data_IF_815674249753
#
_entry.id   IF_815674249753
#
_cell.length_a   1.000
_cell.length_b   1.000
_cell.length_c   1.000
_cell.angle_alpha   90.00
_cell.angle_beta   90.00
_cell.angle_gamma   90.00
#
_symmetry.space_group_name_H-M   'P 1'
#
loop_
_entity.id
_entity.type
_entity.pdbx_description
1 polymer ?
#
# COMPACT_ATOMS: atom_id res chain seq x y z
N UNK A 1 29.23 -3.13 47.64
CA UNK A 1 28.74 -4.45 46.49
C UNK A 1 28.61 -4.12 45.04
N UNK A 2 29.15 -4.55 44.16
CA UNK A 2 28.51 -4.16 43.03
C UNK A 2 27.68 -5.39 42.75
N UNK A 3 26.36 -4.55 42.73
CA UNK A 3 25.30 -5.68 42.38
C UNK A 3 25.21 -5.87 40.68
N UNK A 4 24.80 -7.02 40.50
CA UNK A 4 24.99 -7.56 38.97
C UNK A 4 23.79 -6.57 38.79
N UNK A 5 23.50 -6.17 36.89
CA UNK A 5 22.46 -5.15 36.65
C UNK A 5 22.10 -5.85 35.12
N UNK A 6 21.39 -6.16 34.87
CA UNK A 6 20.50 -6.85 33.83
C UNK A 6 19.85 -5.94 33.00
N UNK A 7 20.11 -4.59 33.13
CA UNK A 7 19.69 -4.06 32.03
C UNK A 7 18.59 -3.40 32.06
N UNK A 8 17.82 -3.24 31.56
CA UNK A 8 15.96 -2.32 30.97
C UNK A 8 14.92 -3.55 30.98
N UNK A 9 13.63 -3.05 31.21
CA UNK A 9 12.95 -3.47 30.31
C UNK A 9 12.38 -3.17 29.60
N UNK A 10 11.76 -3.81 28.47
CA UNK A 10 11.69 -3.93 27.12
C UNK A 10 10.56 -4.24 26.39
N UNK A 11 10.64 -4.39 25.14
CA UNK A 11 9.20 -5.45 24.61
C UNK A 11 9.72 -6.77 24.58
N UNK A 12 11.00 -7.42 25.26
CA UNK A 12 11.27 -9.06 25.07
C UNK A 12 11.66 -8.83 26.48
N UNK A 13 11.87 -8.05 27.44
CA UNK A 13 12.08 -8.22 29.29
C UNK A 13 11.71 -7.89 29.83
N UNK A 14 11.18 -8.43 30.88
CA UNK A 14 10.18 -8.21 32.19
C UNK A 14 11.46 -8.56 33.45
N UNK A 15 11.30 -7.62 34.53
CA UNK A 15 11.48 -8.09 36.08
C UNK A 15 10.74 -8.43 36.67
N UNK A 16 10.44 -9.00 37.78
CA UNK A 16 9.77 -9.15 39.15
C UNK A 16 11.14 -9.87 40.23
N UNK A 17 10.33 -8.99 40.97
CA UNK A 17 11.21 -8.84 42.43
C UNK A 17 10.83 -10.25 42.75
N UNK A 18 10.03 -10.94 42.51
CA UNK A 18 9.26 -12.21 43.89
C UNK A 18 8.77 -13.07 43.21
N UNK A 19 8.87 -14.23 43.34
CA UNK A 19 8.29 -14.98 42.65
C UNK A 19 6.61 -14.99 42.65
N UNK A 20 5.89 -14.14 44.04
CA UNK A 20 4.60 -13.92 44.28
C UNK A 20 4.04 -13.41 42.92
N UNK A 21 4.94 -12.50 41.88
CA UNK A 21 4.63 -11.51 40.90
C UNK A 21 4.70 -12.36 39.62
N UNK A 22 4.62 -14.05 39.62
CA UNK A 22 4.76 -14.61 38.74
C UNK A 22 4.06 -14.28 37.57
N UNK A 23 2.66 -14.47 38.24
CA UNK A 23 1.21 -14.77 36.87
C UNK A 23 1.57 -12.92 36.03
N UNK A 24 1.98 -11.87 36.55
CA UNK A 24 2.24 -10.36 36.14
C UNK A 24 3.38 -11.02 34.85
N UNK A 25 4.20 -11.52 35.37
CA UNK A 25 5.60 -12.00 34.33
C UNK A 25 4.99 -12.75 33.33
N UNK A 26 4.30 -13.84 33.43
CA UNK A 26 3.71 -14.60 32.46
C UNK A 26 2.71 -14.11 31.73
N UNK A 27 2.02 -12.89 32.68
CA UNK A 27 1.24 -12.09 31.01
C UNK A 27 1.88 -11.49 30.04
N UNK A 28 3.00 -10.80 31.10
CA UNK A 28 4.75 -10.49 30.14
C UNK A 28 4.80 -10.96 29.33
N UNK A 29 5.13 -12.26 29.75
CA UNK A 29 5.72 -13.37 28.33
C UNK A 29 4.40 -14.02 27.38
N UNK A 30 3.40 -13.90 27.87
CA UNK A 30 2.05 -14.06 26.43
C UNK A 30 2.11 -12.69 25.70
N UNK A 31 2.47 -11.70 26.56
CA UNK A 31 2.33 -10.67 25.62
C UNK A 31 3.38 -10.21 24.50
N UNK A 32 4.86 -10.45 24.58
CA UNK A 32 5.94 -10.26 24.15
C UNK A 32 5.81 -11.46 22.89
N UNK A 33 5.42 -12.95 23.20
CA UNK A 33 5.28 -13.60 22.26
C UNK A 33 4.61 -13.11 21.43
N UNK A 34 3.53 -12.79 21.36
CA UNK A 34 2.29 -11.84 20.23
C UNK A 34 2.86 -10.89 19.84
N UNK A 35 3.97 -10.19 20.42
CA UNK A 35 4.83 -8.86 19.88
C UNK A 35 5.99 -9.44 18.80
N UNK A 36 6.69 -10.47 19.63
CA UNK A 36 7.95 -10.66 19.24
C UNK A 36 8.78 -12.00 19.08
N UNK A 37 7.59 -12.49 19.15
CA UNK A 37 7.84 -14.37 19.67
C UNK A 37 8.22 -14.97 19.98
N UNK A 38 8.85 -14.32 20.87
CA UNK A 38 10.00 -14.49 22.09
C UNK A 38 9.86 -13.28 23.39
N UNK A 39 10.31 -13.88 24.27
CA UNK A 39 10.62 -13.22 25.57
C UNK A 39 11.09 -13.67 26.98
N UNK A 40 11.97 -12.68 27.78
CA UNK A 40 12.60 -13.73 28.93
C UNK A 40 11.73 -12.57 30.35
N UNK A 41 11.60 -13.45 31.16
CA UNK A 41 11.60 -12.89 32.52
C UNK A 41 12.01 -13.15 33.26
N UNK A 42 12.75 -12.22 34.02
CA UNK A 42 13.54 -12.52 35.32
C UNK A 42 12.94 -12.12 36.40
N UNK A 43 12.94 -13.22 37.84
CA UNK A 43 12.63 -13.42 38.96
C UNK A 43 13.39 -13.15 40.08
N UNK A 44 13.66 -12.39 41.09
CA UNK A 44 14.94 -11.61 41.83
C UNK A 44 15.63 -10.53 41.70
N UNK A 45 14.99 -9.62 40.28
CA UNK A 45 15.31 -8.62 39.80
C UNK A 45 14.16 -7.12 40.20
N UNK A 46 14.54 -5.99 40.19
CA UNK A 46 14.31 -4.92 40.33
C UNK A 46 13.76 -4.41 39.25
N UNK A 47 13.00 -3.30 39.50
CA UNK A 47 12.47 -2.48 37.93
C UNK A 47 14.37 -1.68 37.42
N UNK A 48 14.99 -1.50 38.65
CA UNK A 48 16.28 -1.00 37.61
C UNK A 48 17.15 -1.82 37.06
N UNK A 49 16.55 -2.95 37.26
CA UNK A 49 17.59 -4.25 36.29
C UNK A 49 18.56 -4.84 37.71
N UNK A 50 18.35 -4.26 39.19
CA UNK A 50 20.02 -4.60 39.94
C UNK A 50 18.98 -6.39 40.71
N UNK A 51 20.12 -7.40 40.68
CA UNK A 51 19.70 -8.43 41.06
C UNK A 51 19.66 -8.05 42.51
N UNK A 52 18.47 -8.72 43.43
CA UNK A 52 18.41 -8.76 44.74
C UNK A 52 17.73 -9.58 45.51
N UNK A 53 17.76 -10.96 44.20
CA UNK A 53 18.15 -12.11 44.93
C UNK A 53 16.27 -12.80 45.47
N UNK A 54 16.50 -14.11 45.36
CA UNK A 54 14.87 -14.34 45.88
C UNK A 54 15.17 -16.21 46.38
N UNK A 55 14.42 -15.99 47.30
CA UNK A 55 14.73 -17.95 47.64
C UNK A 55 14.05 -18.68 47.00
N UNK A 56 15.04 -19.82 46.23
CA UNK A 56 14.66 -20.85 45.30
C UNK A 56 14.64 -21.94 46.02
N UNK A 57 13.48 -22.38 46.14
CA UNK A 57 13.30 -24.40 46.44
C UNK A 57 13.47 -25.33 45.56
N UNK A 58 14.04 -26.18 46.18
CA UNK A 58 13.77 -27.62 44.73
C UNK A 58 12.79 -27.68 44.09
N UNK A 59 11.27 -27.41 44.11
CA UNK A 59 10.71 -27.25 43.45
C UNK A 59 9.90 -26.08 42.03
N UNK A 60 10.86 -25.49 42.81
CA UNK A 60 10.56 -23.56 42.24
C UNK A 60 9.88 -23.71 41.01
N UNK A 61 10.96 -24.56 39.83
CA UNK A 61 11.36 -24.77 38.46
C UNK A 61 9.89 -25.14 37.80
N UNK A 62 9.68 -26.47 38.38
CA UNK A 62 8.31 -27.10 38.06
C UNK A 62 6.94 -26.24 38.37
N UNK A 63 7.06 -26.07 39.47
CA UNK A 63 6.08 -24.71 39.85
C UNK A 63 5.42 -24.07 38.61
N UNK A 64 7.21 -23.26 38.32
CA UNK A 64 6.43 -22.24 36.96
C UNK A 64 6.19 -22.41 35.95
N UNK A 65 6.53 -24.00 35.34
CA UNK A 65 6.68 -24.88 34.31
C UNK A 65 5.27 -25.16 34.19
N UNK A 66 4.38 -25.73 35.21
CA UNK A 66 3.28 -26.09 35.37
C UNK A 66 2.16 -24.94 35.84
N UNK A 67 2.70 -23.50 36.07
CA UNK A 67 1.91 -22.49 35.96
C UNK A 67 1.56 -21.96 34.57
N UNK A 68 2.75 -21.88 34.18
CA UNK A 68 3.07 -21.54 32.14
C UNK A 68 1.91 -22.46 31.71
N UNK A 69 2.10 -23.31 31.65
CA UNK A 69 1.42 -24.77 30.73
C UNK A 69 -0.14 -24.45 31.58
N UNK A 70 -0.34 -24.19 32.07
CA UNK A 70 -2.20 -24.09 32.77
C UNK A 70 -2.67 -22.65 32.48
N UNK A 71 -1.74 -21.84 32.33
CA UNK A 71 -2.19 -20.82 32.01
C UNK A 71 -2.33 -20.16 30.29
N UNK A 72 -0.84 -20.79 29.89
CA UNK A 72 -1.03 -20.14 28.58
C UNK A 72 -1.27 -20.63 27.39
N UNK A 73 -2.12 -20.68 26.45
CA UNK A 73 -2.31 -21.17 25.13
C UNK A 73 -2.41 -20.77 24.22
N UNK A 74 -1.89 -21.18 22.93
CA UNK A 74 -1.36 -22.65 23.05
C UNK A 74 -0.45 -23.01 23.70
N UNK A 75 0.06 -24.11 24.00
CA UNK A 75 1.03 -24.47 25.27
C UNK A 75 2.62 -24.42 23.98
N UNK A 76 3.60 -23.45 25.42
CA UNK A 76 5.03 -23.84 25.15
C UNK A 76 5.60 -24.11 26.15
N UNK A 77 6.73 -24.10 25.37
CA UNK A 77 8.01 -25.27 26.88
C UNK A 77 8.51 -23.98 27.23
N UNK A 78 8.68 -23.48 28.24
CA UNK A 78 9.72 -22.44 28.57
C UNK A 78 11.26 -23.09 29.39
N UNK A 79 12.05 -22.56 28.72
CA UNK A 79 13.61 -22.82 29.16
C UNK A 79 13.95 -22.35 30.99
N UNK A 80 13.90 -22.48 31.53
CA UNK A 80 13.97 -22.05 32.96
C UNK A 80 15.83 -22.58 34.10
N UNK A 81 16.64 -21.11 34.04
CA UNK A 81 17.41 -21.45 34.28
C UNK A 81 17.68 -20.57 36.10
N UNK A 82 18.29 -20.90 36.57
CA UNK A 82 18.76 -20.71 38.36
C UNK A 82 20.03 -19.90 37.93
N UNK A 83 20.42 -18.74 38.36
CA UNK A 83 21.29 -18.03 38.61
C UNK A 83 21.63 -17.77 39.57
N UNK A 84 23.15 -17.87 40.03
CA UNK A 84 23.63 -17.17 41.42
C UNK A 84 24.76 -16.22 41.08
N UNK A 85 24.38 -15.21 42.03
CA UNK A 85 25.36 -14.15 41.53
C UNK A 85 25.56 -13.18 43.29
N UNK A 86 26.40 -12.56 43.18
CA UNK A 86 26.62 -11.52 44.60
C UNK A 86 25.38 -10.93 45.16
N UNK A 87 24.45 -10.71 44.20
CA UNK A 87 23.22 -10.05 45.29
C UNK A 87 22.03 -10.95 45.00
N UNK A 88 22.01 -12.19 45.45
CA UNK A 88 21.60 -13.62 45.48
C UNK A 88 21.12 -14.36 44.26
N UNK A 89 20.50 -15.50 44.54
CA UNK A 89 20.25 -16.22 43.66
C UNK A 89 18.70 -16.16 42.84
N UNK A 90 18.52 -15.57 41.19
CA UNK A 90 17.44 -15.08 40.64
C UNK A 90 17.43 -16.51 39.40
N UNK A 91 15.70 -16.46 38.76
CA UNK A 91 15.31 -16.90 38.06
C UNK A 91 15.21 -16.31 36.19
N UNK A 92 16.00 -16.88 35.24
CA UNK A 92 15.26 -16.41 34.10
C UNK A 92 14.30 -17.43 33.40
N UNK A 93 13.62 -17.06 33.23
CA UNK A 93 12.15 -18.28 31.85
C UNK A 93 12.34 -17.49 30.24
N UNK A 94 13.31 -17.90 29.68
CA UNK A 94 12.82 -17.50 28.35
C UNK A 94 11.58 -18.72 27.67
N UNK A 95 11.09 -17.68 26.70
CA UNK A 95 10.30 -18.22 26.05
C UNK A 95 10.27 -17.76 24.77
N UNK A 96 10.01 -18.87 23.50
CA UNK A 96 10.11 -18.93 21.81
C UNK A 96 8.81 -19.37 21.70
N UNK A 97 7.74 -18.79 20.37
CA UNK A 97 6.84 -19.36 20.27
C UNK A 97 6.08 -18.63 18.89
N UNK A 98 5.86 -19.47 17.54
CA UNK A 98 5.38 -19.10 16.68
C UNK A 98 3.71 -18.86 16.43
N UNK A 99 3.22 -19.88 17.55
CA UNK A 99 1.88 -20.10 17.13
C UNK A 99 0.49 -19.15 17.74
N UNK A 100 1.36 -17.76 17.52
CA UNK A 100 0.49 -16.71 17.95
C UNK A 100 -0.92 -16.62 17.15
N UNK A 101 -2.11 -16.50 17.96
CA UNK A 101 -2.10 -15.49 18.78
C UNK A 101 -2.48 -16.36 20.54
N UNK A 102 -1.27 -15.95 21.44
CA UNK A 102 -1.02 -16.87 23.08
C UNK A 102 -2.28 -15.77 23.77
N UNK A 103 -3.14 -16.61 24.46
CA UNK A 103 -3.65 -16.28 25.74
C UNK A 103 -3.19 -17.08 26.98
N UNK A 104 -3.06 -15.68 27.69
CA UNK A 104 -3.22 -16.21 29.04
C UNK A 104 -4.17 -15.85 29.77
N UNK A 105 -4.76 -17.08 30.61
CA UNK A 105 -6.34 -17.30 31.62
C UNK A 105 -7.42 -17.10 29.82
N UNK A 106 -7.58 -17.24 28.77
CA UNK A 106 -8.15 -17.35 28.23
C UNK A 106 -8.48 -15.81 27.41
N UNK A 107 -7.69 -14.76 28.17
CA UNK A 107 -7.22 -13.04 27.57
C UNK A 107 -6.15 -13.06 26.73
N UNK A 108 -6.14 -12.31 25.70
CA UNK A 108 -5.02 -12.01 24.56
C UNK A 108 -4.02 -10.80 25.25
N UNK A 109 -3.12 -10.23 25.10
CA UNK A 109 -2.48 -9.07 25.68
C UNK A 109 -1.35 -9.11 24.65
N UNK A 110 -0.85 -7.32 24.37
CA UNK A 110 0.70 -7.29 23.43
C UNK A 110 1.28 -6.44 24.14
N UNK A 111 2.60 -6.58 24.09
CA UNK A 111 3.52 -5.91 24.91
C UNK A 111 4.13 -4.73 23.81
N UNK A 112 3.67 -3.43 24.53
CA UNK A 112 4.26 -2.07 24.22
C UNK A 112 5.22 -1.66 25.12
N UNK A 113 6.08 -1.62 24.75
CA UNK A 113 7.67 -1.01 25.22
C UNK A 113 8.01 -1.85 26.35
N UNK A 114 7.42 -1.32 27.54
CA UNK A 114 7.16 -2.41 28.65
C UNK A 114 5.95 -2.37 29.55
N UNK A 115 4.73 -1.91 28.43
CA UNK A 115 3.46 -2.37 29.09
C UNK A 115 2.69 -3.27 28.60
N UNK A 116 1.84 -4.02 29.02
CA UNK A 116 1.21 -4.73 28.30
C UNK A 116 -0.59 -4.43 28.59
N UNK A 117 -0.90 -4.37 27.13
CA UNK A 117 -2.50 -3.69 26.42
C UNK A 117 -3.30 -5.28 26.52
N UNK A 118 -4.35 -4.98 26.80
CA UNK A 118 -5.24 -6.15 25.68
C UNK A 118 -5.81 -5.69 24.89
N UNK A 119 -5.39 -6.84 24.09
CA UNK A 119 -5.91 -7.11 22.51
C UNK A 119 -7.24 -7.18 22.10
N UNK A 120 -7.73 -6.27 21.43
CA UNK A 120 -8.90 -6.04 21.16
C UNK A 120 -9.64 -7.23 20.10
N UNK A 121 -10.72 -7.58 19.74
CA UNK A 121 -10.95 -8.22 18.71
C UNK A 121 -10.04 -8.53 17.28
N UNK A 122 -10.02 -7.09 17.13
CA UNK A 122 -9.92 -6.78 15.14
C UNK A 122 -8.17 -7.07 15.62
N UNK A 123 -7.34 -6.93 16.58
CA UNK A 123 -6.14 -7.49 17.02
C UNK A 123 -6.08 -8.83 17.12
N UNK A 124 -6.96 -9.73 18.16
CA UNK A 124 -7.07 -10.90 17.47
C UNK A 124 -6.78 -11.67 16.40
N UNK A 125 -8.04 -10.62 15.99
CA UNK A 125 -7.55 -11.63 13.88
C UNK A 125 -7.16 -11.19 13.10
N UNK A 126 -6.16 -9.92 13.43
CA UNK A 126 -4.73 -9.91 12.70
C UNK A 126 -3.90 -10.84 13.29
N UNK A 127 -3.76 -11.26 14.42
CA UNK A 127 -2.55 -12.19 14.93
C UNK A 127 -3.18 -13.80 14.05
N UNK A 128 -4.18 -13.86 14.17
CA UNK A 128 -4.87 -15.10 13.33
C UNK A 128 -4.12 -15.23 11.92
N UNK A 129 -4.54 -14.10 11.56
CA UNK A 129 -4.25 -13.47 10.02
C UNK A 129 -2.21 -13.86 9.55
N UNK A 130 -2.00 -13.34 10.94
CA UNK A 130 -0.48 -13.55 10.39
C UNK A 130 -0.04 -14.40 10.79
N UNK A 131 -0.45 -15.55 11.90
CA UNK A 131 -0.38 -17.14 11.85
C UNK A 131 0.55 -17.71 10.20
N UNK A 132 0.57 -17.29 9.20
CA UNK A 132 1.27 -17.99 7.97
C UNK A 132 -0.06 -18.29 7.41
N UNK A 133 -1.04 -17.92 7.57
CA UNK A 133 -2.28 -18.25 6.47
C UNK A 133 -2.41 -16.68 5.18
N UNK A 134 -2.32 -17.25 4.48
CA UNK A 134 -2.80 -16.47 3.01
C UNK A 134 -4.06 -16.15 3.00
N UNK A 135 -4.17 -14.99 3.07
CA UNK A 135 -5.70 -15.03 3.31
C UNK A 135 -6.81 -15.10 1.86
N UNK A 136 -6.03 -15.35 1.37
CA UNK A 136 -6.82 -15.15 -0.46
C UNK A 136 -6.76 -16.54 -0.44
N UNK A 137 -5.95 -17.62 0.32
CA UNK A 137 -6.25 -19.33 -0.06
C UNK A 137 -7.16 -19.44 0.41
N UNK A 138 -7.88 -19.14 1.53
CA UNK A 138 -8.74 -19.50 2.28
C UNK A 138 -10.47 -19.12 1.33
N UNK A 139 -10.36 -18.68 0.65
CA UNK A 139 -11.58 -18.05 0.02
C UNK A 139 -11.54 -18.94 -1.31
N UNK A 140 -12.35 -19.47 -1.71
CA UNK A 140 -12.76 -20.47 -3.00
C UNK A 140 -13.27 -19.19 -3.99
N UNK A 141 -12.64 -19.28 -5.26
CA UNK A 141 -13.01 -18.66 -5.93
C UNK A 141 -14.42 -19.03 -6.47
N UNK A 142 -15.62 -18.21 -6.86
CA UNK A 142 -16.95 -18.53 -7.44
C UNK A 142 -16.99 -18.72 -9.10
N UNK A 143 -16.03 -18.25 -9.72
CA UNK A 143 -15.78 -18.85 -10.67
C UNK A 143 -14.63 -20.24 -10.92
N UNK A 144 -14.71 -21.35 -11.37
CA UNK A 144 -13.95 -22.72 -11.02
C UNK A 144 -13.22 -22.70 -13.03
N UNK A 145 -13.66 -21.85 -13.77
CA UNK A 145 -13.21 -22.01 -14.86
C UNK A 145 -12.60 -20.90 -15.27
N UNK A 146 -11.14 -20.98 -14.93
CA UNK A 146 -10.45 -19.65 -15.07
C UNK A 146 -9.04 -20.43 -15.50
N UNK A 147 -8.57 -19.31 -16.71
CA UNK A 147 -7.44 -20.01 -17.57
C UNK A 147 -6.46 -18.59 -17.24
N UNK A 148 -5.26 -18.80 -17.56
CA UNK A 148 -3.95 -18.46 -16.98
C UNK A 148 -3.06 -17.58 -18.48
N UNK A 149 -3.45 -17.58 -19.51
CA UNK A 149 -2.96 -17.16 -20.62
C UNK A 149 -1.69 -15.96 -20.24
N UNK A 150 -2.18 -15.42 -19.75
CA UNK A 150 -1.78 -14.19 -19.57
C UNK A 150 -0.70 -14.54 -18.60
N UNK A 151 -0.51 -15.03 -17.40
CA UNK A 151 0.50 -15.07 -16.45
C UNK A 151 1.41 -16.02 -17.13
N UNK A 152 0.89 -17.23 -17.46
CA UNK A 152 1.85 -18.24 -18.23
C UNK A 152 2.81 -17.45 -19.67
N UNK A 153 2.24 -16.59 -20.60
CA UNK A 153 2.80 -16.03 -21.35
C UNK A 153 4.09 -14.74 -20.88
N UNK A 154 3.37 -14.51 -19.73
CA UNK A 154 4.78 -13.31 -18.82
C UNK A 154 5.49 -14.37 -18.80
N UNK A 155 5.90 -15.57 -17.84
CA UNK A 155 6.40 -16.18 -17.58
C UNK A 155 7.33 -17.08 -18.53
N UNK A 156 6.65 -17.10 -19.49
CA UNK A 156 7.56 -17.53 -20.80
C UNK A 156 8.84 -16.10 -21.20
N UNK A 157 8.19 -14.78 -21.56
CA UNK A 157 8.93 -14.11 -21.72
C UNK A 157 10.00 -13.36 -20.54
N UNK A 158 9.99 -14.51 -19.58
CA UNK A 158 11.07 -13.95 -18.47
C UNK A 158 12.22 -15.18 -18.92
N UNK A 159 11.87 -16.60 -19.61
CA UNK A 159 12.37 -17.41 -19.68
C UNK A 159 11.69 -18.69 -18.76
N UNK A 160 10.74 -18.38 -18.20
CA UNK A 160 10.46 -19.44 -17.28
C UNK A 160 9.65 -20.27 -17.65
N UNK A 161 9.20 -21.79 -18.20
CA UNK A 161 8.33 -22.04 -18.61
C UNK A 161 7.76 -23.54 -18.05
N UNK A 162 6.79 -22.93 -16.92
CA UNK A 162 6.25 -24.07 -15.81
C UNK A 162 5.19 -24.81 -16.71
N UNK A 163 4.75 -25.89 -16.14
CA UNK A 163 4.23 -26.44 -16.96
C UNK A 163 2.60 -25.68 -16.33
N UNK A 164 1.73 -25.76 -17.10
CA UNK A 164 0.20 -25.19 -16.66
C UNK A 164 -0.49 -26.58 -16.34
N UNK A 165 0.02 -27.07 -14.74
CA UNK A 165 -0.66 -28.48 -14.25
C UNK A 165 -1.03 -28.08 -12.71
N UNK A 166 -1.65 -29.56 -11.75
CA UNK A 166 -2.01 -28.94 -11.08
C UNK A 166 -0.93 -28.92 -9.51
N UNK A 167 0.24 -28.88 -10.37
CA UNK A 167 1.45 -29.08 -9.30
C UNK A 167 1.77 -27.35 -9.54
N UNK A 168 1.52 -27.02 -10.42
CA UNK A 168 2.02 -25.57 -10.02
C UNK A 168 0.81 -24.74 -9.09
N UNK A 169 -0.13 -25.18 -9.68
CA UNK A 169 -1.00 -24.60 -9.20
C UNK A 169 -1.39 -24.56 -7.49
N UNK A 170 -1.08 -25.78 -6.61
CA UNK A 170 -0.84 -26.16 -5.34
C UNK A 170 0.54 -25.23 -5.18
N UNK A 171 1.60 -25.26 -5.99
CA UNK A 171 3.30 -25.11 -5.11
C UNK A 171 3.04 -23.45 -5.05
N UNK A 172 1.96 -22.46 -5.91
CA UNK A 172 2.01 -20.86 -5.80
C UNK A 172 0.63 -20.75 -5.32
N UNK A 173 -0.37 -21.89 -4.35
CA UNK A 173 -1.10 -21.09 -3.39
C UNK A 173 -2.32 -20.84 -3.91
N UNK A 174 -2.61 -21.19 -5.54
CA UNK A 174 -3.59 -21.06 -6.17
C UNK A 174 -5.09 -21.69 -6.02
N UNK A 175 -4.67 -22.87 -5.31
CA UNK A 175 -5.61 -23.79 -4.47
C UNK A 175 -6.94 -23.89 -3.27
N UNK A 176 -7.14 -24.25 -3.29
CA UNK A 176 -7.76 -24.13 -1.48
C UNK A 176 -7.59 -25.69 -0.97
N UNK A 177 -8.16 -25.84 0.01
CA UNK A 177 -8.05 -27.24 0.59
C UNK A 177 -8.96 -28.46 0.15
N UNK A 178 -9.76 -27.92 -0.93
CA UNK A 178 -10.36 -28.77 -1.35
C UNK A 178 -9.67 -28.64 -3.03
N UNK A 179 -9.25 -28.17 -3.78
CA UNK A 179 -8.27 -27.98 -4.60
C UNK A 179 -9.62 -27.40 -5.67
N UNK A 180 -10.22 -26.45 -5.17
CA UNK A 180 -10.08 -25.44 -5.61
C UNK A 180 -9.74 -24.07 -6.07
N UNK A 181 -10.23 -23.76 -7.52
CA UNK A 181 -9.07 -22.36 -7.51
C UNK A 181 -9.96 -21.63 -6.45
N UNK A 182 -8.89 -20.60 -5.75
CA UNK A 182 -9.20 -19.77 -4.40
C UNK A 182 -9.03 -18.14 -5.16
N UNK A 183 -9.09 -17.18 -4.19
CA UNK A 183 -9.43 -15.51 -4.75
C UNK A 183 -8.02 -15.35 -5.23
N UNK A 184 -6.15 -15.58 -4.83
CA UNK A 184 -5.48 -15.79 -5.78
C UNK A 184 -5.43 -16.08 -7.22
N UNK A 185 -5.80 -17.18 -7.36
CA UNK A 185 -6.26 -17.38 -8.74
C UNK A 185 -7.04 -16.55 -9.69
N UNK A 186 -8.34 -16.31 -9.50
CA UNK A 186 -8.77 -14.98 -9.56
C UNK A 186 -8.40 -13.97 -9.64
N UNK A 187 -7.40 -13.70 -8.92
CA UNK A 187 -6.53 -12.30 -9.30
C UNK A 187 -6.27 -12.41 -10.55
N UNK A 188 -5.43 -13.18 -10.30
CA UNK A 188 -4.56 -13.49 -11.79
C UNK A 188 -5.18 -13.98 -13.18
N UNK A 189 -5.96 -14.72 -13.08
CA UNK A 189 -6.76 -15.59 -14.27
C UNK A 189 -6.60 -14.10 -15.10
N UNK A 190 -7.13 -14.85 -16.84
CA UNK A 190 -7.75 -13.87 -17.69
C UNK A 190 -9.06 -13.35 -17.18
N UNK A 191 -9.98 -14.16 -16.01
CA UNK A 191 -11.12 -14.12 -16.15
C UNK A 191 -11.19 -12.75 -14.92
N UNK A 192 -10.18 -12.19 -14.72
CA UNK A 192 -10.79 -11.33 -13.69
C UNK A 192 -11.77 -10.49 -13.52
N UNK A 193 -12.40 -9.70 -13.20
CA UNK A 193 -13.55 -8.74 -13.21
C UNK A 193 -13.20 -7.22 -12.70
N UNK A 194 -12.02 -7.37 -11.90
CA UNK A 194 -11.83 -6.40 -10.99
C UNK A 194 -11.04 -5.03 -11.87
N UNK A 195 -11.70 -4.06 -11.80
CA UNK A 195 -10.89 -2.58 -12.41
C UNK A 195 -10.45 -1.86 -11.56
N UNK A 196 -8.77 -1.17 -11.50
CA UNK A 196 -8.52 -0.54 -11.39
C UNK A 196 -8.60 0.92 -11.85
N UNK A 197 -8.62 1.64 -10.65
CA UNK A 197 -8.69 3.29 -11.42
C UNK A 197 -7.45 4.05 -11.31
N UNK A 198 -7.31 5.18 -12.49
CA UNK A 198 -6.09 6.20 -12.20
C UNK A 198 -7.61 7.38 -12.28
N UNK A 199 -7.82 8.23 -11.88
CA UNK A 199 -8.11 9.30 -11.32
C UNK A 199 -7.13 10.53 -11.78
N UNK A 200 -7.43 11.59 -12.55
CA UNK A 200 -6.99 12.96 -12.42
C UNK A 200 -7.71 13.84 -11.92
N UNK A 201 -7.33 14.40 -11.15
CA UNK A 201 -7.99 16.08 -10.63
C UNK A 201 -7.54 17.20 -11.28
N UNK A 202 -8.49 18.55 -11.35
CA UNK A 202 -8.35 19.75 -11.91
C UNK A 202 -8.10 20.76 -10.86
N UNK A 203 -7.42 20.14 -9.59
CA UNK A 203 -6.56 21.13 -8.22
C UNK A 203 -6.11 20.00 -7.62
N UNK A 204 -5.29 20.32 -5.73
CA UNK A 204 -4.74 19.74 -5.13
C UNK A 204 -5.45 19.00 -4.44
N UNK A 205 -7.28 19.36 -4.62
CA UNK A 205 -8.36 18.26 -3.79
C UNK A 205 -9.41 17.65 -4.89
N UNK A 206 -10.02 16.95 -4.43
CA UNK A 206 -11.35 15.72 -5.37
C UNK A 206 -12.26 16.39 -5.26
N UNK A 207 -12.21 17.93 -5.62
CA UNK A 207 -13.82 18.26 -6.01
C UNK A 207 -13.96 18.75 -7.68
N UNK A 208 -12.80 18.54 -8.24
CA UNK A 208 -13.07 18.19 -9.95
C UNK A 208 -12.65 17.29 -10.71
N UNK A 209 -13.14 16.32 -11.19
CA UNK A 209 -12.00 14.90 -11.86
C UNK A 209 -11.85 15.95 -13.16
N UNK A 210 -10.60 15.89 -13.68
CA UNK A 210 -10.35 16.34 -15.03
C UNK A 210 -10.43 14.69 -16.31
N UNK A 211 -10.01 13.58 -15.88
CA UNK A 211 -10.17 12.27 -16.43
C UNK A 211 -10.40 10.88 -15.33
N UNK A 212 -10.78 9.91 -15.85
CA UNK A 212 -10.53 8.86 -15.17
C UNK A 212 -10.36 7.73 -16.52
N UNK A 213 -9.79 6.77 -16.13
CA UNK A 213 -8.91 5.42 -17.09
C UNK A 213 -9.47 4.56 -16.03
N UNK A 214 -9.64 3.45 -16.93
CA UNK A 214 -9.88 2.39 -15.95
C UNK A 214 -8.98 0.75 -16.76
N UNK A 215 -8.53 0.52 -15.62
CA UNK A 215 -7.26 -0.82 -15.83
C UNK A 215 -7.83 -1.92 -15.37
N UNK A 216 -8.87 -3.14 -15.76
CA UNK A 216 -8.87 -4.24 -15.50
C UNK A 216 -9.37 -4.81 -16.43
N UNK A 217 -10.71 -5.92 -16.31
CA UNK A 217 -11.44 -7.07 -16.55
C UNK A 217 -10.34 -8.06 -17.16
N UNK A 218 -8.81 -8.42 -16.80
CA UNK A 218 -7.95 -9.16 -17.13
C UNK A 218 -6.96 -9.62 -16.21
N UNK A 219 -6.32 -10.41 -16.07
CA UNK A 219 -5.05 -10.67 -15.23
C UNK A 219 -4.76 -9.46 -14.20
N UNK A 220 -4.61 -9.30 -12.98
CA UNK A 220 -3.87 -8.30 -12.51
C UNK A 220 -2.22 -7.54 -12.86
N UNK A 221 -2.33 -8.98 -13.25
CA UNK A 221 -0.49 -8.67 -13.35
C UNK A 221 -0.44 -7.99 -14.61
N UNK A 222 -1.43 -8.02 -15.67
CA UNK A 222 -1.59 -7.32 -16.74
C UNK A 222 -1.98 -5.94 -16.57
N UNK A 223 -3.01 -5.37 -15.40
CA UNK A 223 -3.75 -4.53 -15.20
C UNK A 223 -2.84 -3.07 -14.43
N UNK A 224 -1.84 -4.28 -13.48
CA UNK A 224 -0.61 -3.44 -12.65
C UNK A 224 0.45 -3.02 -13.82
N UNK A 225 1.13 -3.79 -15.15
CA UNK A 225 2.06 -3.42 -15.95
C UNK A 225 1.25 -1.92 -17.08
N UNK A 226 -0.20 -2.10 -16.85
CA UNK A 226 -0.84 -1.04 -17.73
C UNK A 226 -1.13 -0.13 -16.95
N UNK A 227 -0.65 0.05 -15.50
CA UNK A 227 -1.04 1.41 -14.74
C UNK A 227 0.20 1.94 -15.03
N UNK A 228 1.52 1.18 -14.24
CA UNK A 228 2.90 1.57 -14.83
C UNK A 228 3.06 2.02 -16.45
N UNK A 229 2.58 1.58 -17.39
CA UNK A 229 2.48 2.12 -18.75
C UNK A 229 2.18 3.42 -18.39
N UNK A 230 0.79 3.90 -18.20
CA UNK A 230 0.10 4.77 -17.84
C UNK A 230 0.77 6.12 -17.19
N UNK A 231 1.17 5.91 -15.86
CA UNK A 231 1.86 6.39 -15.18
C UNK A 231 3.49 6.65 -15.50
N UNK A 232 3.50 6.18 -16.66
CA UNK A 232 4.69 6.41 -17.11
C UNK A 232 4.92 7.36 -18.26
N UNK A 233 4.06 7.42 -19.20
CA UNK A 233 3.59 9.05 -19.88
C UNK A 233 3.22 10.06 -18.95
N UNK A 234 3.50 10.09 -17.61
CA UNK A 234 3.37 11.68 -17.15
C UNK A 234 5.16 11.86 -16.75
N UNK A 235 5.75 10.93 -16.53
CA UNK A 235 7.19 11.42 -16.80
C UNK A 235 8.41 12.39 -17.49
N UNK A 236 8.34 13.56 -17.26
CA UNK A 236 8.67 14.91 -17.93
C UNK A 236 10.06 15.14 -17.04
N UNK A 237 11.22 15.36 -17.99
CA UNK A 237 12.51 16.00 -17.03
C UNK A 237 12.44 17.11 -17.79
N UNK A 238 12.54 17.50 -16.58
CA UNK A 238 12.90 19.31 -16.80
C UNK A 238 14.75 19.79 -17.02
N UNK A 239 14.58 20.14 -17.67
CA UNK A 239 16.92 20.71 -17.71
C UNK A 239 17.26 21.92 -17.46
N UNK A 240 17.75 21.46 -16.09
CA UNK A 240 17.55 23.30 -15.87
C UNK A 240 19.35 23.60 -16.22
N UNK A 241 19.94 24.77 -16.88
CA UNK A 241 21.08 25.15 -17.13
C UNK A 241 21.69 25.98 -15.97
N UNK A 242 22.27 25.58 -15.15
CA UNK A 242 22.75 27.10 -14.30
C UNK A 242 24.32 27.07 -14.69
N UNK A 243 24.43 28.22 -15.58
CA UNK A 243 25.95 28.69 -16.12
C UNK A 243 26.57 27.36 -16.88
N UNK A 244 27.72 26.77 -16.56
CA UNK A 244 28.06 25.88 -16.98
C UNK A 244 27.66 24.10 -16.64
N UNK A 245 26.73 24.18 -15.63
CA UNK A 245 25.95 22.45 -15.25
C UNK A 245 24.65 22.28 -15.87
N UNK A 246 24.60 21.35 -16.16
CA UNK A 246 23.63 20.62 -16.99
C UNK A 246 23.00 19.74 -15.53
N UNK A 247 22.08 20.56 -15.17
CA UNK A 247 20.84 19.68 -13.62
C UNK A 247 19.73 19.19 -14.47
N UNK A 248 19.52 18.02 -14.41
CA UNK A 248 18.58 17.05 -14.75
C UNK A 248 16.89 16.99 -13.66
N UNK A 249 16.03 17.14 -13.70
CA UNK A 249 14.83 16.73 -12.97
C UNK A 249 14.11 16.18 -13.60
N UNK A 250 13.47 14.74 -12.70
CA UNK A 250 12.28 14.08 -13.09
C UNK A 250 11.01 14.84 -12.06
N UNK A 251 9.97 14.76 -12.81
CA UNK A 251 8.83 15.15 -12.05
C UNK A 251 8.35 14.47 -10.85
N UNK A 252 8.84 12.92 -11.00
CA UNK A 252 9.00 12.49 -9.78
C UNK A 252 9.84 11.39 -9.82
N UNK A 253 9.85 10.62 -8.68
CA UNK A 253 10.87 9.73 -8.85
C UNK A 253 9.99 8.10 -9.35
N UNK A 254 10.27 7.80 -10.67
CA UNK A 254 8.99 6.54 -11.22
C UNK A 254 9.28 5.84 -10.12
N UNK A 255 10.63 5.22 -9.94
CA UNK A 255 11.02 3.97 -8.81
C UNK A 255 10.10 4.13 -7.32
N UNK A 256 10.55 4.94 -6.85
CA UNK A 256 9.41 4.76 -5.53
C UNK A 256 7.72 5.08 -6.52
N UNK A 257 7.24 5.44 -7.21
CA UNK A 257 5.77 5.39 -7.59
C UNK A 257 5.26 3.35 -7.66
N UNK A 258 6.94 2.83 -9.09
CA UNK A 258 6.47 1.30 -9.21
C UNK A 258 6.77 0.74 -8.04
N UNK A 259 7.28 0.63 -6.38
CA UNK A 259 7.52 0.09 -5.44
C UNK A 259 6.25 0.36 -4.84
N UNK A 260 5.68 1.80 -4.58
CA UNK A 260 4.57 1.94 -3.90
C UNK A 260 3.30 1.40 -5.07
N UNK A 261 2.99 1.49 -5.75
CA UNK A 261 2.28 0.89 -6.70
C UNK A 261 2.03 -0.71 -7.11
N UNK A 262 3.14 -1.56 -6.82
CA UNK A 262 3.18 -2.72 -6.58
C UNK A 262 2.70 -3.20 -5.18
N UNK A 263 3.87 -2.61 -4.06
CA UNK A 263 3.09 -2.88 -2.89
C UNK A 263 1.92 -2.32 -2.51
N UNK A 264 0.95 -1.72 -3.07
CA UNK A 264 -0.05 -1.08 -3.13
C UNK A 264 -1.04 -2.56 -3.28
N UNK A 265 -0.97 -2.86 -4.71
CA UNK A 265 -1.71 -4.28 -5.06
C UNK A 265 -1.42 -5.62 -4.37
N UNK A 266 -0.23 -6.23 -4.10
CA UNK A 266 0.31 -7.43 -3.29
C UNK A 266 0.04 -6.89 -1.98
N UNK A 267 -0.14 -6.10 -1.18
CA UNK A 267 -0.43 -5.86 -0.04
C UNK A 267 -2.14 -5.91 0.28
N UNK A 268 -2.92 -5.26 -0.34
CA UNK A 268 -4.03 -4.82 -0.78
C UNK A 268 -4.88 -6.02 0.28
N UNK A 269 -6.09 -5.26 1.26
CA UNK A 269 -7.07 -6.44 1.26
C UNK A 269 -8.19 -6.56 0.20
N UNK A 270 -8.19 -8.11 0.01
CA UNK A 270 -8.59 -8.03 -1.27
C UNK A 270 -10.17 -8.90 -0.75
N UNK A 271 -10.46 -9.03 0.36
CA UNK A 271 -11.64 -9.61 1.21
C UNK A 271 -12.69 -9.21 0.66
N UNK A 272 -12.59 -8.02 0.36
CA UNK A 272 -14.01 -7.15 -0.61
C UNK A 272 -13.60 -6.84 -2.28
N UNK A 273 -12.85 -7.35 -2.54
CA UNK A 273 -12.30 -6.81 -3.86
C UNK A 273 -12.29 -5.28 -4.22
N UNK A 274 -12.42 -4.40 -3.01
CA UNK A 274 -11.84 -3.34 -3.51
C UNK A 274 -10.54 -3.16 -3.99
N UNK A 275 -10.20 -2.69 -5.14
CA UNK A 275 -9.10 -2.44 -5.69
C UNK A 275 -8.17 -1.17 -5.14
N UNK A 276 -6.79 -1.08 -5.25
CA UNK A 276 -6.02 -0.21 -4.78
C UNK A 276 -6.35 1.26 -6.41
N UNK A 277 -6.24 2.19 -6.37
CA UNK A 277 -6.46 3.04 -6.75
C UNK A 277 -5.23 4.33 -7.14
N UNK A 278 -5.10 5.03 -7.89
CA UNK A 278 -4.01 5.86 -8.31
C UNK A 278 -4.97 7.47 -8.12
N UNK A 279 -4.32 7.94 -7.56
CA UNK A 279 -4.99 10.15 -7.74
C UNK A 279 -4.04 10.76 -8.31
N UNK A 280 -4.21 11.67 -9.42
CA UNK A 280 -3.26 12.27 -10.09
C UNK A 280 -3.85 13.72 -9.45
N UNK A 281 -3.06 14.17 -9.08
CA UNK A 281 -3.63 15.84 -8.60
C UNK A 281 -2.24 16.90 -9.48
N UNK A 282 -2.90 18.19 -9.21
CA UNK A 282 -1.46 19.81 -9.62
C UNK A 282 -0.59 19.60 -9.32
N UNK A 283 -0.21 18.67 -7.92
CA UNK A 283 1.09 19.09 -7.42
C UNK A 283 1.63 17.43 -6.74
N UNK A 284 1.08 16.17 -6.99
CA UNK A 284 1.52 14.89 -6.16
C UNK A 284 0.65 13.71 -7.00
N UNK A 285 1.02 13.00 -6.85
CA UNK A 285 0.69 11.20 -7.41
C UNK A 285 -0.11 10.97 -5.71
N UNK A 286 -1.13 10.07 -5.45
CA UNK A 286 -1.60 9.51 -3.95
C UNK A 286 -1.55 7.90 -4.84
N UNK A 287 -1.35 7.26 -4.16
CA UNK A 287 -1.48 5.62 -4.57
C UNK A 287 -2.50 5.19 -3.35
N UNK A 288 -3.35 4.99 -3.19
CA UNK A 288 -4.14 4.41 -2.44
C UNK A 288 -4.48 2.92 -2.08
N UNK A 289 -4.60 1.95 -0.86
CA UNK A 289 -4.77 0.95 -0.77
C UNK A 289 -5.39 0.61 0.36
N UNK A 290 -6.35 -0.63 0.53
CA UNK A 290 -6.55 -0.99 1.67
C UNK A 290 -6.29 -2.05 2.52
N UNK A 291 -6.53 -1.86 3.97
CA UNK A 291 -5.45 -3.09 4.55
C UNK A 291 -4.90 -2.41 5.48
N UNK A 292 -4.23 -2.86 6.83
CA UNK A 292 -3.33 -2.22 8.07
C UNK A 292 -1.98 -3.07 7.81
N UNK A 293 -0.75 -2.50 8.54
CA UNK A 293 0.60 -2.82 8.61
C UNK A 293 -0.16 -3.90 8.67
N UNK A 294 1.18 -5.24 8.40
CA UNK A 294 0.48 -6.60 9.22
C UNK A 294 0.98 -6.53 10.54
N UNK A 295 0.26 -6.90 11.16
CA UNK A 295 0.56 -7.32 12.78
C UNK A 295 1.47 -8.63 13.05
N UNK A 296 2.58 -8.60 13.68
CA UNK A 296 3.18 -7.68 14.55
C UNK A 296 4.22 -7.06 14.24
N UNK A 297 4.13 -6.19 12.81
CA UNK A 297 5.00 -5.47 12.46
C UNK A 297 4.98 -4.11 13.13
N UNK A 298 5.81 -3.49 13.44
CA UNK A 298 5.83 -2.05 13.88
C UNK A 298 6.17 -1.10 13.06
N UNK A 299 5.82 -0.03 12.56
CA UNK A 299 6.19 0.79 11.68
C UNK A 299 7.30 1.56 11.46
N UNK A 300 8.54 1.27 12.19
CA UNK A 300 9.50 1.23 12.41
C UNK A 300 10.07 -0.14 11.86
N UNK A 301 9.32 -1.19 11.94
CA UNK A 301 10.19 -2.31 10.73
C UNK A 301 9.33 -2.39 9.44
N UNK A 302 8.48 -1.12 9.64
CA UNK A 302 7.88 -0.82 7.94
C UNK A 302 8.68 -0.30 7.16
N UNK A 303 8.93 0.94 7.86
CA UNK A 303 9.88 1.85 7.16
C UNK A 303 11.63 1.39 6.59
N UNK A 304 11.96 0.04 7.33
CA UNK A 304 13.08 0.08 7.31
C UNK A 304 13.12 -1.62 6.02
N UNK A 305 11.91 -1.61 6.17
CA UNK A 305 12.04 -2.72 4.54
C UNK A 305 11.44 -3.85 5.46
N UNK A 306 11.32 -4.39 6.54
CA UNK A 306 11.07 -6.03 6.83
C UNK A 306 9.48 -6.15 6.69
N UNK A 307 9.82 -6.43 5.30
CA UNK A 307 8.32 -7.40 4.84
C UNK A 307 8.29 -8.60 5.18
N UNK A 308 6.67 -8.16 5.53
CA UNK A 308 5.77 -9.98 5.69
C UNK A 308 4.69 -9.54 4.81
N UNK A 309 4.95 -10.31 3.02
CA UNK A 309 3.43 -9.92 2.52
C UNK A 309 2.39 -10.79 2.96
N UNK A 310 1.27 -9.41 3.58
CA UNK A 310 0.05 -10.50 3.80
C UNK A 310 -0.52 -11.41 2.88
N UNK A 311 -0.50 -11.23 1.22
CA UNK A 311 -0.89 -11.69 0.26
C UNK A 311 -0.12 -13.00 -0.51
N UNK A 312 0.91 -13.69 0.39
CA UNK A 312 2.16 -14.40 0.15
C UNK A 312 1.94 -15.11 -1.28
N UNK A 313 1.08 -15.79 -1.31
CA UNK A 313 0.82 -16.15 -2.90
C UNK A 313 0.83 -15.51 -3.97
N UNK A 314 -0.12 -14.08 -3.93
CA UNK A 314 0.02 -13.04 -4.88
C UNK A 314 1.49 -12.42 -4.92
N UNK A 315 2.24 -12.23 -3.84
CA UNK A 315 3.42 -11.39 -3.87
C UNK A 315 4.62 -12.77 -4.63
N UNK A 316 4.64 -13.76 -4.65
CA UNK A 316 5.44 -14.80 -5.27
C UNK A 316 5.20 -15.36 -6.71
N UNK A 317 3.63 -14.80 -7.18
CA UNK A 317 3.43 -14.69 -8.36
C UNK A 317 4.16 -13.11 -9.02
N UNK A 318 4.03 -12.50 -8.09
CA UNK A 318 4.41 -11.14 -8.83
C UNK A 318 5.95 -11.10 -9.12
N UNK A 319 6.64 -11.43 -8.22
CA UNK A 319 8.05 -11.54 -8.38
C UNK A 319 8.27 -12.80 -9.47
N UNK A 320 7.71 -13.78 -9.51
CA UNK A 320 8.02 -14.67 -10.56
C UNK A 320 7.60 -13.38 -12.36
N UNK A 321 6.71 -12.85 -12.14
CA UNK A 321 6.27 -12.30 -13.28
C UNK A 321 7.13 -10.94 -13.37
N UNK A 322 8.22 -10.47 -12.39
CA UNK A 322 9.03 -9.81 -12.50
C UNK A 322 8.39 -8.23 -11.76
N UNK A 323 7.65 -8.00 -10.99
CA UNK A 323 6.98 -7.13 -10.93
C UNK A 323 7.37 -6.35 -8.94
N UNK A 324 7.96 -7.52 -8.33
CA UNK A 324 8.21 -7.64 -7.18
C UNK A 324 9.76 -8.39 -7.35
N UNK A 325 10.48 -7.52 -6.22
CA UNK A 325 11.60 -8.43 -5.67
C UNK A 325 11.55 -8.71 -4.64
N UNK A 326 12.26 -9.76 -3.64
CA UNK A 326 12.41 -10.35 -2.48
C UNK A 326 13.55 -9.56 -1.29
N UNK A 327 13.99 -7.87 -2.24
CA UNK A 327 15.18 -7.16 -1.38
C UNK A 327 14.66 -6.48 -0.24
N UNK A 328 13.55 -6.21 0.29
CA UNK A 328 12.86 -5.12 1.07
C UNK A 328 13.91 -3.88 1.19
N UNK A 329 14.04 -3.51 -0.72
CA UNK A 329 14.42 -1.92 -1.00
C UNK A 329 13.09 -0.82 -1.16
N UNK A 330 11.89 -1.53 -1.30
CA UNK A 330 11.04 -1.11 -1.52
C UNK A 330 10.43 0.24 -0.88
N UNK A 331 10.19 0.24 0.41
CA UNK A 331 9.80 1.36 1.47
C UNK A 331 10.90 2.09 1.87
N UNK A 332 11.59 1.35 2.40
CA UNK A 332 13.07 2.42 2.19
C UNK A 332 13.48 3.08 1.34
N UNK A 333 13.23 2.92 -0.72
CA UNK A 333 13.69 3.51 -1.86
C UNK A 333 11.84 4.92 -1.41
N UNK A 334 11.01 4.81 -1.19
CA UNK A 334 10.16 5.75 -1.12
C UNK A 334 10.67 6.63 0.03
N UNK A 335 11.45 6.26 1.02
CA UNK A 335 11.25 6.89 2.34
C UNK A 335 12.43 7.72 2.24
N UNK A 336 13.82 7.59 1.41
CA UNK A 336 14.80 7.97 0.64
C UNK A 336 14.15 8.83 -0.27
N UNK A 337 13.62 9.19 -0.99
CA UNK A 337 12.99 10.14 -1.76
C UNK A 337 11.97 10.98 -1.77
N UNK A 338 11.34 10.39 0.32
CA UNK A 338 10.61 11.39 0.18
C UNK A 338 9.68 11.65 1.66
N UNK A 339 10.63 10.83 2.24
CA UNK A 339 10.35 11.14 3.64
C UNK A 339 8.99 9.78 4.12
N UNK A 340 9.16 9.61 5.18
CA UNK A 340 8.37 9.00 6.44
C UNK A 340 6.56 9.77 6.00
N UNK A 341 6.64 10.97 5.86
CA UNK A 341 5.68 11.77 5.64
C UNK A 341 4.81 11.09 4.13
N UNK A 342 5.43 10.57 3.30
CA UNK A 342 5.03 9.88 2.13
C UNK A 342 4.10 8.80 2.65
N UNK A 343 4.31 8.24 3.74
CA UNK A 343 2.94 7.50 4.16
C UNK A 343 1.86 8.07 4.76
N UNK A 344 0.86 7.83 5.02
CA UNK A 344 -0.45 7.88 5.63
C UNK A 344 -1.17 6.98 6.27
N UNK A 345 -1.05 6.24 7.65
CA UNK A 345 -2.17 5.04 7.54
C UNK A 345 -3.10 5.50 7.96
N UNK A 346 -4.53 4.79 7.90
CA UNK A 346 -5.60 4.89 8.34
C UNK A 346 -5.76 3.57 9.30
N UNK A 347 -7.56 3.49 9.56
CA UNK A 347 -7.58 2.03 10.28
C UNK A 347 -8.23 1.23 9.28
N UNK A 348 -8.67 1.82 7.72
CA UNK A 348 -9.10 0.88 6.57
C UNK A 348 -7.97 1.25 5.60
N UNK A 349 -6.61 1.68 5.55
CA UNK A 349 -5.76 1.62 4.52
C UNK A 349 -4.78 2.31 4.39
N UNK A 350 -3.83 2.58 3.06
CA UNK A 350 -2.43 3.06 3.29
C UNK A 350 -2.56 4.34 2.46
N UNK A 351 -2.43 5.21 2.15
CA UNK A 351 -2.02 5.85 1.35
C UNK A 351 -0.73 6.84 1.21
N UNK A 352 -0.15 6.43 -0.12
CA UNK A 352 1.36 6.83 -0.40
C UNK A 352 1.24 7.97 -1.32
N UNK A 353 1.73 8.78 -0.78
CA UNK A 353 1.73 10.27 -1.35
C UNK A 353 3.11 10.45 -2.21
N UNK A 354 3.40 10.88 -3.50
CA UNK A 354 4.66 10.94 -4.12
C UNK A 354 4.33 12.83 -5.01
N UNK A 355 5.42 13.57 -4.54
CA UNK A 355 4.82 14.61 -4.85
C UNK A 355 5.80 15.18 -6.11
N UNK A 356 5.13 15.88 -7.19
CA UNK A 356 6.04 16.66 -7.97
C UNK A 356 7.08 17.81 -7.55
N UNK A 357 8.17 17.22 -8.64
CA UNK A 357 9.29 18.26 -8.57
C UNK A 357 9.21 19.77 -8.57
N UNK A 358 8.33 19.57 -10.06
CA UNK A 358 7.63 20.81 -10.51
C UNK A 358 6.68 20.80 -11.34
N UNK A 359 5.54 21.84 -11.69
CA UNK A 359 4.57 22.30 -12.05
C UNK A 359 4.47 21.24 -13.32
N UNK A 360 3.48 20.15 -13.67
CA UNK A 360 4.01 19.73 -14.80
C UNK A 360 3.05 20.50 -15.55
N UNK A 361 3.22 20.12 -16.96
CA UNK A 361 3.15 20.92 -18.60
C UNK A 361 1.20 20.61 -18.30
N UNK A 362 0.90 19.84 -18.08
CA UNK A 362 -0.86 19.46 -18.19
C UNK A 362 -1.34 20.79 -17.32
N UNK A 363 -0.43 21.58 -15.95
CA UNK A 363 -1.19 22.66 -14.96
C UNK A 363 -0.73 23.56 -15.51
N UNK A 364 0.41 23.55 -16.10
CA UNK A 364 0.69 24.87 -17.10
C UNK A 364 -0.78 25.55 -18.51
N UNK A 365 -0.34 24.16 -18.89
CA UNK A 365 -1.00 24.41 -20.43
C UNK A 365 -2.46 24.52 -20.43
N UNK A 366 -3.26 24.14 -18.89
CA UNK A 366 -4.53 24.22 -18.07
C UNK A 366 -4.88 25.78 -17.57
N UNK A 367 -3.85 26.40 -17.12
CA UNK A 367 -3.68 27.50 -16.83
C UNK A 367 -3.25 28.83 -17.31
N UNK A 368 -2.56 28.57 -18.32
CA UNK A 368 -2.98 29.31 -19.60
C UNK A 368 -3.77 29.38 -20.50
N UNK A 369 -4.73 28.27 -20.37
CA UNK A 369 -5.97 28.04 -21.33
C UNK A 369 -7.10 28.95 -20.19
N UNK A 370 -7.20 28.69 -18.89
CA UNK A 370 -8.07 29.55 -18.15
C UNK A 370 -7.63 31.15 -18.07
N UNK A 371 -6.70 31.35 -18.28
CA UNK A 371 -6.33 32.97 -18.50
C UNK A 371 -6.66 33.41 -19.68
N UNK A 372 -6.42 32.78 -20.91
CA UNK A 372 -7.33 33.23 -22.07
C UNK A 372 -8.53 32.98 -22.25
N UNK A 373 -9.18 32.29 -21.67
CA UNK A 373 -10.73 31.97 -21.37
C UNK A 373 -11.15 33.07 -20.23
N UNK A 374 -10.49 33.97 -19.57
CA UNK A 374 -10.78 34.84 -18.71
C UNK A 374 -10.39 36.23 -19.76
N UNK A 375 -9.45 36.35 -19.88
CA UNK A 375 -9.64 37.51 -21.10
C UNK A 375 -10.26 37.49 -22.51
N UNK A 376 -11.13 36.39 -22.84
CA UNK A 376 -11.67 35.93 -23.58
C UNK A 376 -13.40 37.27 -23.39
N UNK A 377 -13.86 37.73 -24.49
CA UNK A 377 -15.45 37.89 -24.44
C UNK A 377 -16.17 36.84 -23.69
N UNK A 378 -17.14 37.22 -22.52
CA UNK A 378 -17.90 36.42 -22.17
C UNK A 378 -19.02 35.36 -23.09
N UNK A 379 -19.61 36.27 -24.12
CA UNK A 379 -20.56 35.52 -24.46
C UNK A 379 -19.48 33.90 -25.79
N UNK A 380 -18.80 34.42 -26.14
CA UNK A 380 -17.25 33.55 -26.44
C UNK A 380 -17.03 32.20 -26.28
N UNK A 381 -16.66 32.54 -24.51
CA UNK A 381 -16.09 32.08 -23.20
C UNK A 381 -17.48 30.66 -23.12
N UNK A 382 -18.87 31.39 -23.00
CA UNK A 382 -20.04 30.73 -22.73
C UNK A 382 -20.34 29.84 -23.50
N UNK A 383 -20.39 30.08 -24.99
CA UNK A 383 -20.51 29.01 -26.18
C UNK A 383 -19.26 28.75 -26.15
N UNK A 384 -18.09 28.03 -26.01
CA UNK A 384 -16.93 27.28 -25.99
C UNK A 384 -17.12 26.71 -24.85
N UNK A 385 -17.63 26.82 -23.84
CA UNK A 385 -18.08 25.81 -22.48
C UNK A 385 -19.20 24.68 -23.29
N UNK A 386 -20.02 25.45 -23.27
CA UNK A 386 -21.17 25.02 -24.39
C UNK A 386 -20.74 23.68 -25.30
N UNK A 387 -20.00 24.08 -26.19
CA UNK A 387 -19.58 22.91 -26.93
C UNK A 387 -18.25 22.20 -26.62
N UNK A 388 -17.56 22.29 -25.68
CA UNK A 388 -16.57 21.27 -24.88
C UNK A 388 -17.75 20.15 -23.69
N UNK A 389 -18.05 20.78 -22.75
CA UNK A 389 -19.31 19.62 -22.67
C UNK A 389 -20.49 18.93 -23.52
N UNK A 390 -20.83 19.37 -24.71
CA UNK A 390 -21.15 18.50 -25.54
C UNK A 390 -20.94 19.01 -27.16
N UNK A 391 -20.02 18.02 -27.63
CA UNK A 391 -19.09 18.21 -28.75
C UNK A 391 -20.48 17.81 -29.78
N UNK A 392 -21.56 17.68 -29.71
CA UNK A 392 -22.37 17.18 -30.50
C UNK A 392 -23.46 17.72 -30.80
N UNK A 393 -23.48 19.09 -29.84
CA UNK A 393 -24.69 20.28 -29.68
C UNK A 393 -24.83 20.90 -31.46
N UNK A 394 -26.03 21.42 -31.79
CA UNK A 394 -26.73 22.01 -32.64
C UNK A 394 -26.57 23.46 -32.06
N UNK A 395 -25.92 24.28 -32.56
CA UNK A 395 -26.17 25.93 -32.72
C UNK A 395 -27.31 26.55 -31.91
N UNK A 396 -28.70 25.83 -31.91
CA UNK A 396 -29.62 26.13 -31.96
C UNK A 396 -29.50 25.75 -30.44
N UNK A 397 -29.31 24.71 -29.59
CA UNK A 397 -28.94 24.44 -28.45
C UNK A 397 -27.98 24.52 -27.51
N UNK A 398 -27.05 25.64 -28.24
CA UNK A 398 -25.95 25.99 -27.39
C UNK A 398 -26.53 27.46 -27.65
N UNK A 399 -27.49 27.67 -28.37
CA UNK A 399 -28.35 28.81 -28.14
C UNK A 399 -29.20 29.07 -26.97
N UNK A 400 -30.10 28.14 -27.07
CA UNK A 400 -31.11 27.73 -26.05
C UNK A 400 -30.31 27.66 -24.43
N UNK A 401 -29.63 27.05 -24.31
CA UNK A 401 -28.78 26.84 -22.98
C UNK A 401 -27.51 27.94 -22.57
N UNK A 402 -27.14 29.28 -23.65
CA UNK A 402 -26.37 30.30 -23.09
C UNK A 402 -27.28 31.58 -23.05
N UNK A 403 -28.95 30.93 -23.11
CA UNK A 403 -29.70 32.46 -23.69
C UNK A 403 -29.11 33.08 -24.74
N UNK A 404 -28.61 33.10 -25.19
CA UNK A 404 -28.01 33.97 -26.97
C UNK A 404 -28.98 33.69 -28.09
N UNK A 405 -28.72 34.98 -29.17
CA UNK A 405 -29.70 34.87 -29.78
C UNK A 405 -28.86 33.49 -30.91
N UNK A 406 -29.54 32.88 -31.90
CA UNK A 406 -28.57 32.22 -33.00
C UNK A 406 -27.88 32.93 -33.45
N UNK A 407 -27.89 33.81 -33.89
CA UNK A 407 -27.18 34.53 -34.89
C UNK A 407 -25.88 35.42 -33.84
N UNK A 408 -26.51 35.39 -32.40
CA UNK A 408 -25.07 35.63 -31.81
C UNK A 408 -23.86 34.06 -31.64
N UNK A 409 -24.38 33.18 -31.23
CA UNK A 409 -23.61 32.07 -31.65
C UNK A 409 -22.90 31.70 -32.37
N UNK A 410 -23.65 31.85 -33.78
CA UNK A 410 -23.12 31.72 -35.14
C UNK A 410 -21.98 32.66 -35.30
N UNK A 411 -21.47 33.86 -34.82
CA UNK A 411 -20.85 34.96 -34.64
C UNK A 411 -19.59 34.89 -33.84
N UNK A 412 -20.38 34.04 -32.94
CA UNK A 412 -19.24 33.75 -31.22
C UNK A 412 -18.36 32.26 -32.27
N UNK A 413 -18.96 31.16 -32.56
CA UNK A 413 -18.47 30.29 -33.10
C UNK A 413 -17.66 30.36 -34.44
N UNK A 414 -18.13 31.54 -35.25
CA UNK A 414 -16.94 32.05 -36.19
C UNK A 414 -15.65 32.45 -36.27
N UNK A 415 -15.88 33.30 -34.88
CA UNK A 415 -14.16 34.14 -34.43
C UNK A 415 -13.87 33.13 -33.52
N UNK A 416 -14.53 32.42 -32.35
CA UNK A 416 -13.50 30.93 -32.18
C UNK A 416 -12.87 29.91 -33.10
N UNK A 417 -13.48 29.68 -34.05
CA UNK A 417 -12.42 29.11 -35.59
C UNK A 417 -11.74 29.91 -35.63
N UNK A 418 -11.74 31.37 -36.17
CA UNK A 418 -10.93 32.15 -36.58
C UNK A 418 -9.45 32.37 -35.39
N UNK A 419 -9.81 32.51 -34.50
CA UNK A 419 -8.95 32.68 -32.71
C UNK A 419 -8.12 30.88 -32.26
N UNK A 420 -8.65 29.91 -33.30
CA UNK A 420 -8.17 28.94 -33.22
C UNK A 420 -8.50 27.97 -32.11
N UNK A 421 -9.75 28.31 -31.45
CA UNK A 421 -10.16 27.94 -29.80
C UNK A 421 -10.89 26.99 -30.82
N UNK A 422 -11.64 26.37 -31.87
CA UNK A 422 -13.12 25.51 -32.16
C UNK A 422 -12.68 25.02 -33.75
N UNK A 423 -12.46 23.97 -33.89
CA UNK A 423 -12.92 22.83 -35.29
C UNK A 423 -13.88 22.42 -35.34
N UNK A 424 -14.42 22.40 -36.19
CA UNK A 424 -15.27 21.13 -36.49
C UNK A 424 -14.87 19.77 -37.70
N UNK A 425 -14.88 19.02 -36.70
CA UNK A 425 -14.43 17.40 -37.58
C UNK A 425 -15.91 16.85 -37.71
N UNK A 426 -15.57 16.28 -39.12
CA UNK A 426 -16.77 15.35 -39.56
C UNK A 426 -17.65 15.59 -41.26
N UNK A 427 -18.59 15.49 -41.53
CA UNK A 427 -19.31 15.86 -42.52
C UNK A 427 -21.13 16.03 -42.11
N UNK A 428 -21.85 16.32 -42.73
CA UNK A 428 -22.79 17.77 -42.66
C UNK A 428 -23.97 16.39 -41.66
N UNK A 429 -23.73 15.40 -41.44
CA UNK A 429 -24.72 14.33 -40.61
C UNK A 429 -23.68 13.73 -39.41
N UNK A 430 -22.54 13.87 -39.35
CA UNK A 430 -21.42 13.54 -38.20
C UNK A 430 -20.65 14.70 -37.73
N UNK A 431 -20.96 15.45 -37.87
CA UNK A 431 -20.19 16.65 -37.37
C UNK A 431 -20.46 16.63 -35.65
N UNK A 432 -18.75 16.97 -35.34
CA UNK A 432 -18.28 17.47 -33.88
C UNK A 432 -17.54 18.77 -33.36
N UNK A 433 -17.97 19.30 -32.67
CA UNK A 433 -17.03 20.03 -32.23
C UNK A 433 -15.75 19.96 -31.41
N UNK A 434 -14.72 19.98 -31.95
CA UNK A 434 -13.12 20.11 -31.16
C UNK A 434 -12.83 21.47 -31.22
N UNK A 435 -12.93 21.48 -29.55
CA UNK A 435 -12.26 22.55 -28.83
C UNK A 435 -10.84 22.11 -28.89
N UNK A 436 -10.36 23.35 -29.94
CA UNK A 436 -8.47 23.19 -29.69
C UNK A 436 -8.03 24.16 -28.78
N UNK A 437 -7.55 23.61 -28.02
CA UNK A 437 -6.44 24.46 -26.52
C UNK A 437 -5.33 24.96 -27.89
N UNK A 438 -5.06 26.07 -28.34
CA UNK A 438 -3.96 26.58 -28.87
C UNK A 438 -2.51 25.82 -27.69
N UNK A 439 -1.48 24.78 -28.13
CA UNK A 439 -0.49 24.95 -27.67
C UNK A 439 0.22 25.62 -27.70
N UNK A 440 0.58 26.63 -27.21
CA UNK A 440 1.78 27.73 -27.57
C UNK A 440 3.22 27.09 -28.18
N UNK A 441 2.64 27.80 -29.02
CA UNK A 441 4.29 27.10 -30.21
C UNK A 441 5.66 27.70 -29.40
N UNK A 442 5.95 27.72 -28.87
CA UNK A 442 7.60 28.21 -28.03
C UNK A 442 8.70 26.96 -28.20
N UNK A 443 8.91 26.11 -28.96
CA UNK A 443 9.31 24.66 -29.16
C UNK A 443 9.85 24.31 -30.47
N UNK A 444 9.74 25.26 -31.92
CA UNK A 444 10.14 24.82 -32.73
C UNK A 444 11.12 25.99 -33.28
N UNK A 445 12.31 26.42 -32.60
CA UNK A 445 13.51 27.23 -33.57
C UNK A 445 14.88 26.72 -32.44
N UNK A 446 15.13 25.59 -32.59
CA UNK A 446 16.34 25.28 -32.13
C UNK A 446 17.27 24.34 -33.46
N UNK A 447 16.80 24.36 -34.49
CA UNK A 447 18.04 23.74 -35.97
C UNK A 447 17.86 24.48 -36.83
N UNK A 448 18.43 25.74 -37.05
CA UNK A 448 18.85 26.17 -38.25
C UNK A 448 20.59 26.28 -38.09
#
# INVERSE_FOLDING_TARGET
>A
MVTMNLGVESETVEFKESISQLNKGILSLTAMLNRRNHGTLYIGVDDKGDVIGIDIGSNTAEDIRNKIRSTVQPQIVPEIEVHDSDGGSYISISVVGYNIPYSYDGRYYIRNVSSNESAGPDVVAQMVLARGMDPLKGHPSDNQDLTFEYLFGTLASRGLHPRMDRGFFLSHGMYDEKERYNLTAYLVSDQNAIHMQVVRFNGNDRSSVSSRTDFGGKSLIASVKEVLGHISSYMVTEVILSGVEREERNLFDFESFREAWVNACVHNSWNGLYPPSVMIFNDRIEIVSYGSVPFPMSLEDFYNGNSHPVNRSLFELFTLAGLSEQSGHGVPTIVKHYGREAFRFRDDGVTVTIPFAFEPEFVRARRESDMRLAGMDRDKADVLKCLENDPGAKLQDVADKTGMTLSSVKKAVSRLKADGFLRNDGTNRNSRWVVLRPVSYTHLRAHE
#
